data_IF_188375419460
#
_entry.id   IF_188375419460
#
_cell.length_a   1.000
_cell.length_b   1.000
_cell.length_c   1.000
_cell.angle_alpha   90.00
_cell.angle_beta   90.00
_cell.angle_gamma   90.00
#
_symmetry.space_group_name_H-M   'P 1'
#
loop_
_entity.id
_entity.type
_entity.pdbx_description
1 polymer ?
#
# COMPACT_ATOMS: atom_id res chain seq x y z
N UNK A 1 -2.28 15.90 -19.18
CA UNK A 1 -1.15 15.33 -18.45
C UNK A 1 -0.98 14.00 -17.90
N UNK A 2 -0.19 13.25 -18.27
CA UNK A 2 0.08 11.61 -18.11
C UNK A 2 0.99 12.09 -16.92
N UNK A 3 0.86 10.85 -15.84
CA UNK A 3 1.51 10.22 -14.95
C UNK A 3 0.82 10.74 -13.57
N UNK A 4 0.08 10.16 -12.94
CA UNK A 4 -0.33 10.10 -11.16
C UNK A 4 0.44 9.11 -10.80
N UNK A 5 1.66 8.70 -11.24
CA UNK A 5 2.34 7.54 -10.16
C UNK A 5 1.91 7.87 -8.73
N UNK A 6 1.05 7.34 -7.74
CA UNK A 6 1.16 7.21 -6.47
C UNK A 6 1.01 6.14 -6.07
N UNK A 7 2.29 5.78 -5.22
CA UNK A 7 2.50 4.55 -4.73
C UNK A 7 4.05 4.94 -3.53
N UNK A 8 3.65 5.17 -2.79
CA UNK A 8 3.80 4.51 -1.46
C UNK A 8 3.66 5.15 -0.40
N UNK A 9 2.64 4.81 0.20
CA UNK A 9 2.51 5.47 1.75
C UNK A 9 3.03 4.01 1.92
N UNK A 10 3.50 4.19 3.18
CA UNK A 10 3.88 3.17 3.99
C UNK A 10 3.23 3.19 4.87
N UNK A 11 2.79 1.47 4.68
CA UNK A 11 1.92 0.80 5.56
C UNK A 11 2.92 0.86 6.64
N UNK A 12 3.12 1.90 7.86
CA UNK A 12 4.07 1.16 9.14
C UNK A 12 2.73 0.62 10.11
N UNK A 13 2.72 -0.71 9.39
CA UNK A 13 2.17 -1.34 10.61
C UNK A 13 2.66 -1.88 11.70
N UNK A 14 2.06 -0.66 12.54
CA UNK A 14 2.84 -0.59 13.99
C UNK A 14 1.40 -2.37 14.36
N UNK A 15 2.87 -3.06 14.46
CA UNK A 15 2.71 -4.86 14.41
C UNK A 15 2.10 -4.50 16.10
N UNK A 16 0.55 -4.41 15.93
CA UNK A 16 -0.12 -5.20 16.90
C UNK A 16 -0.38 -6.59 17.09
N UNK A 17 0.29 -6.81 18.27
CA UNK A 17 0.57 -8.26 18.61
C UNK A 17 0.05 -9.69 17.41
N UNK A 18 0.93 -10.09 17.00
CA UNK A 18 0.35 -11.04 15.81
C UNK A 18 -1.07 -11.96 16.04
N UNK A 19 -2.25 -11.31 15.30
CA UNK A 19 -3.57 -12.41 15.17
C UNK A 19 -3.32 -12.44 13.84
N UNK A 20 -2.74 -13.98 13.43
CA UNK A 20 -2.49 -14.19 12.39
C UNK A 20 -4.40 -14.58 11.88
N UNK A 21 -4.61 -13.86 10.59
CA UNK A 21 -6.07 -14.01 10.20
C UNK A 21 -6.87 -13.13 9.45
N UNK A 22 -7.73 -13.33 8.57
CA UNK A 22 -8.58 -12.32 8.35
C UNK A 22 -8.59 -10.95 8.45
N UNK A 23 -8.07 -9.83 7.63
CA UNK A 23 -8.70 -8.60 8.18
C UNK A 23 -9.00 -7.50 7.09
N UNK A 24 -9.82 -6.43 7.36
CA UNK A 24 -10.25 -5.44 6.75
C UNK A 24 -9.16 -4.20 6.65
N UNK A 25 -8.47 -3.85 5.79
CA UNK A 25 -7.76 -2.57 5.79
C UNK A 25 -8.13 -1.42 4.62
N UNK A 26 -8.39 -0.27 5.40
CA UNK A 26 -9.07 1.07 4.84
C UNK A 26 -7.62 1.96 4.55
N UNK A 27 -7.58 2.35 3.48
CA UNK A 27 -5.81 3.15 3.57
C UNK A 27 -6.02 4.31 2.81
N UNK A 28 -5.82 5.40 3.28
CA UNK A 28 -6.11 6.62 2.13
C UNK A 28 -4.29 6.85 1.89
N UNK A 29 -4.22 6.88 0.81
CA UNK A 29 -2.77 7.19 0.15
C UNK A 29 -2.75 8.62 -0.10
N UNK A 30 -2.40 10.22 0.14
CA UNK A 30 -2.24 10.97 -0.28
C UNK A 30 -0.70 11.43 -0.82
N UNK A 31 -1.18 12.58 -2.21
CA UNK A 31 -0.08 12.79 -2.62
C UNK A 31 0.67 14.08 -2.70
N UNK A 32 1.56 14.35 -2.53
CA UNK A 32 1.92 16.18 -2.26
C UNK A 32 3.33 16.32 -3.32
N UNK A 33 3.25 17.13 -3.94
CA UNK A 33 4.62 17.71 -4.86
C UNK A 33 4.74 19.55 -4.08
N UNK A 34 5.18 19.14 -3.01
CA UNK A 34 5.49 20.29 -2.38
C UNK A 34 4.19 21.04 -1.59
N UNK A 35 4.00 21.75 -1.63
CA UNK A 35 2.64 22.35 -1.85
C UNK A 35 1.44 21.62 -2.16
N UNK A 36 1.42 21.77 -3.47
CA UNK A 36 0.38 21.44 -4.97
C UNK A 36 -0.09 19.86 -4.74
N UNK A 37 -1.41 19.32 -4.26
CA UNK A 37 -2.06 18.02 -3.89
C UNK A 37 -2.44 17.30 -5.48
N UNK A 38 -1.78 16.05 -5.49
CA UNK A 38 -1.89 15.63 -6.51
C UNK A 38 -3.17 14.52 -6.89
N UNK A 39 -3.92 14.31 -5.46
CA UNK A 39 -5.01 13.92 -5.15
C UNK A 39 -4.84 12.62 -4.51
N UNK A 40 -5.62 11.75 -3.99
CA UNK A 40 -5.97 10.36 -2.59
C UNK A 40 -6.24 9.17 -3.15
N UNK A 41 -6.01 8.57 -2.91
CA UNK A 41 -6.37 6.79 -3.75
C UNK A 41 -7.32 6.18 -1.98
N UNK A 42 -7.95 5.78 -2.20
CA UNK A 42 -8.31 4.85 -1.07
C UNK A 42 -8.67 3.17 -1.16
N UNK A 43 -7.61 2.91 -0.66
CA UNK A 43 -8.07 1.47 -0.86
C UNK A 43 -8.65 0.48 0.19
N UNK A 44 -10.10 -0.06 -0.26
CA UNK A 44 -10.44 -0.74 0.90
C UNK A 44 -10.50 -2.69 0.62
N UNK A 45 -9.56 -2.72 1.04
CA UNK A 45 -9.29 -4.51 0.80
C UNK A 45 -9.46 -5.44 1.95
N UNK A 46 -10.22 -6.39 1.53
CA UNK A 46 -9.68 -7.46 2.47
C UNK A 46 -8.41 -8.72 2.28
N UNK A 47 -7.74 -8.84 3.63
CA UNK A 47 -6.35 -9.27 3.43
C UNK A 47 -5.97 -10.07 4.56
N UNK A 48 -5.48 -11.11 4.22
CA UNK A 48 -4.99 -12.25 5.27
C UNK A 48 -3.59 -12.07 5.48
N UNK A 49 -3.43 -12.30 6.88
CA UNK A 49 -1.96 -12.06 7.33
C UNK A 49 -1.55 -13.45 8.34
N UNK A 50 -0.18 -13.19 8.04
CA UNK A 50 0.13 -14.56 8.79
C UNK A 50 1.89 -14.62 9.10
N UNK A 51 2.02 -14.62 10.19
CA UNK A 51 3.62 -14.47 10.52
C UNK A 51 4.06 -13.30 9.91
N UNK A 52 5.13 -13.12 9.24
CA UNK A 52 5.74 -11.81 8.56
C UNK A 52 5.05 -11.45 7.39
N UNK A 53 4.17 -11.89 6.60
CA UNK A 53 3.72 -11.94 5.46
C UNK A 53 2.01 -11.62 5.65
N UNK A 54 1.81 -10.51 4.45
CA UNK A 54 0.40 -10.18 4.19
C UNK A 54 0.13 -10.39 2.79
N UNK A 55 -1.51 -10.73 2.27
CA UNK A 55 -1.83 -10.30 0.47
C UNK A 55 -3.33 -9.85 0.89
N UNK A 56 -3.17 -8.91 0.38
CA UNK A 56 -4.55 -7.74 0.54
C UNK A 56 -4.75 -7.69 -0.99
N UNK A 57 -6.30 -7.48 -1.70
CA UNK A 57 -6.72 -6.64 -2.80
C UNK A 57 -8.09 -6.48 -2.12
N UNK A 58 -9.04 -5.94 -3.26
CA UNK A 58 -10.02 -5.12 -3.20
C UNK A 58 -10.29 -3.98 -4.04
N UNK A 59 -11.33 -2.95 -3.66
CA UNK A 59 -11.57 -2.15 -5.02
C UNK A 59 -10.64 -0.82 -3.95
N UNK A 60 -9.91 0.11 -4.83
CA UNK A 60 -9.24 1.70 -4.56
C UNK A 60 -10.40 2.52 -5.17
N UNK A 61 -10.66 3.39 -4.38
CA UNK A 61 -11.18 4.43 -4.92
C UNK A 61 -9.84 5.95 -5.00
N UNK A 62 -9.69 6.43 -6.77
CA UNK A 62 -8.91 7.12 -7.07
C UNK A 62 -9.31 8.27 -7.14
N UNK A 63 -9.07 9.03 -6.51
CA UNK A 63 -9.67 10.69 -6.39
C UNK A 63 -8.63 11.53 -7.20
N UNK A 64 -8.50 12.06 -8.04
CA UNK A 64 -7.36 13.07 -8.43
C UNK A 64 -7.95 13.95 -8.29
N UNK A 65 -6.54 15.27 -7.89
CA UNK A 65 -6.79 16.63 -8.20
C UNK A 65 -7.77 17.54 -8.76
N UNK A 66 -9.03 17.92 -8.59
CA UNK A 66 -9.43 18.52 -10.10
C UNK A 66 -9.99 17.53 -11.16
N UNK A 67 -10.42 16.51 -10.75
CA UNK A 67 -10.89 15.34 -11.97
C UNK A 67 -12.11 14.15 -11.00
N UNK A 68 -11.93 13.57 -12.17
CA UNK A 68 -14.15 12.75 -11.32
C UNK A 68 -12.57 11.51 -10.39
N UNK A 69 -13.55 11.24 -9.57
CA UNK A 69 -12.94 9.98 -8.86
C UNK A 69 -13.73 8.76 -9.79
N UNK A 70 -12.90 7.74 -9.74
CA UNK A 70 -12.78 6.14 -10.00
C UNK A 70 -12.37 5.36 -9.27
N UNK A 71 -13.15 3.97 -9.70
CA UNK A 71 -13.03 2.72 -8.37
C UNK A 71 -12.47 1.62 -9.76
N UNK A 72 -10.95 1.23 -9.34
CA UNK A 72 -9.97 0.64 -9.48
C UNK A 72 -9.85 -0.60 -8.85
N UNK A 73 -9.17 -1.91 -9.02
CA UNK A 73 -9.49 -3.29 -8.32
C UNK A 73 -7.75 -2.61 -8.23
N UNK A 74 -7.54 -2.91 -6.64
CA UNK A 74 -5.83 -2.92 -6.88
C UNK A 74 -5.37 -4.54 -5.29
N UNK A 75 -3.94 -4.39 -5.29
CA UNK A 75 -4.03 -5.62 -4.72
C UNK A 75 -2.18 -5.14 -4.17
N UNK A 76 -2.06 -5.85 -2.91
CA UNK A 76 -0.56 -5.91 -2.63
C UNK A 76 -0.38 -7.22 -1.39
N UNK A 77 0.92 -7.58 -2.31
CA UNK A 77 1.25 -8.69 -1.15
C UNK A 77 2.81 -8.16 -0.19
N UNK A 78 3.01 -8.19 0.68
CA UNK A 78 4.74 -8.62 1.31
C UNK A 78 4.90 -8.84 2.35
N UNK A 79 5.60 -8.42 3.13
CA UNK A 79 6.24 -9.43 4.14
C UNK A 79 7.92 -8.91 4.49
N UNK A 80 8.39 -9.39 5.34
CA UNK A 80 9.32 -9.05 6.26
C UNK A 80 9.80 -10.58 6.72
N UNK A 81 11.16 -10.14 6.84
CA UNK A 81 12.68 -11.20 7.50
C UNK A 81 13.52 -10.36 8.14
N UNK A 82 13.82 -10.85 9.36
CA UNK A 82 14.22 -10.68 10.45
C UNK A 82 15.79 -11.03 10.02
N UNK A 83 17.02 -9.97 10.18
CA UNK A 83 17.87 -10.23 9.75
C UNK A 83 19.10 -9.92 10.95
N UNK A 84 18.90 -9.28 11.99
CA UNK A 84 19.27 -9.49 13.62
C UNK A 84 18.31 -9.24 14.68
N UNK A 85 18.37 -9.21 16.03
CA UNK A 85 17.78 -9.05 16.91
C UNK A 85 17.04 -7.45 17.09
N UNK A 86 17.84 -6.75 16.19
CA UNK A 86 17.25 -5.71 16.02
C UNK A 86 16.98 -4.92 14.40
N UNK A 87 17.33 -5.86 13.51
CA UNK A 87 16.98 -5.28 12.16
C UNK A 87 16.47 -6.09 11.67
N UNK A 88 15.23 -5.80 10.89
CA UNK A 88 14.13 -6.49 10.10
C UNK A 88 14.56 -5.91 8.35
N UNK A 89 14.50 -6.40 7.77
CA UNK A 89 13.80 -6.26 5.83
C UNK A 89 12.61 -6.33 5.57
N UNK A 90 12.38 -5.54 5.11
CA UNK A 90 10.49 -5.83 4.40
C UNK A 90 10.66 -5.49 3.11
N UNK A 91 9.74 -5.99 2.40
CA UNK A 91 9.60 -5.73 0.41
C UNK A 91 7.86 -6.09 0.35
N UNK A 92 7.28 -5.46 -0.28
CA UNK A 92 5.89 -5.23 -1.18
C UNK A 92 5.87 -5.42 -2.66
N UNK A 93 5.09 -5.90 -3.24
CA UNK A 93 4.68 -5.99 -4.69
C UNK A 93 3.29 -5.20 -4.57
N UNK A 94 3.04 -4.50 -5.27
CA UNK A 94 1.21 -3.96 -5.56
C UNK A 94 1.01 -3.99 -6.85
N UNK A 95 -0.06 -4.02 -6.68
CA UNK A 95 -0.96 -3.96 -8.48
C UNK A 95 -2.25 -2.72 -8.35
N UNK A 96 -2.39 -2.00 -9.34
CA UNK A 96 -3.71 -1.49 -9.51
C UNK A 96 -4.06 -1.64 -11.07
N UNK A 97 -5.49 -1.79 -11.18
CA UNK A 97 -6.12 -1.48 -12.66
C UNK A 97 -6.10 -0.09 -13.13
N UNK A 98 -6.07 0.14 -14.48
CA UNK A 98 -6.29 1.25 -14.82
C UNK A 98 -7.04 1.19 -16.44
N UNK A 99 -7.72 1.96 -16.72
CA UNK A 99 -8.32 2.38 -18.26
C UNK A 99 -7.24 2.20 -19.15
N UNK A 100 -6.45 2.76 -18.89
CA UNK A 100 -5.26 2.63 -20.21
C UNK A 100 -4.17 1.82 -19.78
N UNK A 101 -3.19 1.77 -18.59
CA UNK A 101 -2.23 1.03 -18.29
C UNK A 101 -2.44 0.60 -16.73
N UNK A 102 -2.14 -0.21 -16.75
CA UNK A 102 -2.34 -1.20 -15.33
C UNK A 102 -1.26 -0.91 -14.55
N UNK A 103 -1.56 -0.18 -13.14
CA UNK A 103 -0.05 -0.03 -12.39
C UNK A 103 0.76 -0.66 -11.73
N UNK A 104 1.88 -1.19 -11.33
CA UNK A 104 2.12 -2.04 -10.46
C UNK A 104 3.69 -0.88 -9.64
N UNK A 105 3.93 -1.44 -8.28
CA UNK A 105 4.50 -1.21 -7.49
C UNK A 105 5.39 -2.32 -7.02
N UNK A 106 6.69 -2.00 -6.41
CA UNK A 106 7.45 -2.13 -5.51
C UNK A 106 7.94 -1.33 -4.50
N UNK A 107 8.28 -2.41 -3.08
CA UNK A 107 8.80 -1.36 -1.80
C UNK A 107 9.85 -2.60 -1.36
N UNK A 108 10.61 -2.05 -1.22
CA UNK A 108 11.64 -2.48 -0.13
C UNK A 108 12.34 -1.70 0.87
N UNK A 109 12.32 -1.75 2.48
CA UNK A 109 13.00 -1.10 3.41
C UNK A 109 13.50 -1.97 4.45
N UNK A 110 14.26 -1.70 5.51
CA UNK A 110 14.85 -1.71 6.52
C UNK A 110 14.13 -1.32 7.84
N UNK A 111 14.16 -2.09 9.01
CA UNK A 111 13.53 -1.38 10.01
C UNK A 111 14.89 -1.59 11.21
N UNK A 112 15.44 -0.63 12.07
CA UNK A 112 16.10 -0.98 13.06
C UNK A 112 14.83 -0.82 14.27
N UNK A 113 15.05 -1.32 15.35
CA UNK A 113 14.36 -1.26 16.49
C UNK A 113 15.77 -0.97 17.79
N UNK A 114 15.60 -0.08 18.59
CA UNK A 114 16.32 0.43 20.17
C UNK A 114 16.02 -0.13 21.18
#
# INVERSE_FOLDING_TARGET
MKLTAFLPAALIAVAAPAAAGPYLNVEANSGFSGSDYGGTVIDNHVGYKKDNWYIQAGPAIVAPDGGDAEVELSGKVGGSVDLSDSVSAYGEVSFMTSDADNNFGTKIGLVYEF
#
